data_IF_436038786394
#
_entry.id   IF_436038786394
#
_cell.length_a   1.000
_cell.length_b   1.000
_cell.length_c   1.000
_cell.angle_alpha   90.00
_cell.angle_beta   90.00
_cell.angle_gamma   90.00
#
_symmetry.space_group_name_H-M   'P 1'
#
loop_
_entity.id
_entity.type
_entity.pdbx_description
1 polymer ?
#
# COMPACT_ATOMS: atom_id res chain seq x y z
N UNK A 1 -27.94 19.50 3.34
CA UNK A 1 -26.79 18.85 3.07
C UNK A 1 -25.63 19.27 3.73
N UNK A 2 -25.41 18.88 4.82
CA UNK A 2 -24.34 19.12 5.64
C UNK A 2 -23.14 17.93 5.62
N UNK A 3 -22.07 18.86 5.22
CA UNK A 3 -21.01 18.24 4.88
C UNK A 3 -20.10 18.16 6.31
N UNK A 4 -20.16 16.87 6.31
CA UNK A 4 -19.40 16.73 8.20
C UNK A 4 -18.12 16.17 7.55
N UNK A 5 -17.20 17.13 8.55
CA UNK A 5 -15.50 16.81 8.27
C UNK A 5 -15.22 15.90 9.44
N UNK A 6 -14.24 15.08 8.53
CA UNK A 6 -13.58 13.69 9.06
C UNK A 6 -12.01 13.72 8.87
N UNK A 7 -11.80 13.48 10.48
CA UNK A 7 -10.65 13.80 10.70
C UNK A 7 -9.83 13.15 9.91
N UNK A 8 -8.14 12.95 9.26
CA UNK A 8 -7.54 11.81 8.45
C UNK A 8 -7.40 10.60 9.33
N UNK A 9 -7.26 9.68 9.07
CA UNK A 9 -6.68 8.59 9.94
C UNK A 9 -5.04 8.61 10.61
N UNK A 10 -5.08 8.17 11.68
CA UNK A 10 -3.40 8.67 12.40
C UNK A 10 -2.63 7.74 12.01
N UNK A 11 -3.26 6.66 11.13
CA UNK A 11 -2.01 5.66 10.24
C UNK A 11 -2.45 5.55 9.04
N UNK A 12 -1.22 5.87 8.19
CA UNK A 12 -1.60 6.05 6.80
C UNK A 12 -0.51 4.81 6.10
N UNK A 13 -1.15 4.41 5.48
CA UNK A 13 -0.58 2.58 4.28
C UNK A 13 -0.80 3.18 2.72
N UNK A 14 0.46 3.13 2.49
CA UNK A 14 0.96 3.86 1.25
C UNK A 14 1.17 1.98 -0.02
N UNK A 15 0.20 2.00 -0.86
CA UNK A 15 0.94 1.25 -1.95
C UNK A 15 1.36 1.63 -3.30
N UNK A 16 3.04 1.67 -2.98
CA UNK A 16 3.82 1.23 -4.31
C UNK A 16 3.77 0.21 -5.36
N UNK A 17 3.02 0.81 -6.26
CA UNK A 17 2.77 -1.09 -7.51
C UNK A 17 3.59 -0.80 -8.77
N UNK A 18 4.32 -1.63 -9.16
CA UNK A 18 5.32 -1.92 -10.01
C UNK A 18 4.33 -1.64 -11.47
N UNK A 19 4.42 -1.08 -12.12
CA UNK A 19 3.57 -0.83 -13.38
C UNK A 19 3.12 -2.25 -14.35
N UNK A 20 2.18 -2.51 -14.80
CA UNK A 20 1.73 -3.36 -15.14
C UNK A 20 0.96 -3.55 -16.77
N UNK A 21 0.43 -4.23 -17.29
CA UNK A 21 -0.49 -4.54 -17.77
C UNK A 21 -1.73 -4.95 -17.25
N UNK A 22 -1.91 -5.13 -15.74
CA UNK A 22 -2.62 -6.02 -15.01
C UNK A 22 -4.21 -5.01 -15.45
N UNK A 23 -5.03 -6.01 -15.82
CA UNK A 23 -6.46 -5.59 -15.91
C UNK A 23 -7.14 -5.46 -15.18
N UNK A 24 -6.81 -5.59 -13.88
CA UNK A 24 -7.38 -5.89 -12.84
C UNK A 24 -6.77 -4.56 -12.21
N UNK A 25 -6.48 -3.56 -12.28
CA UNK A 25 -5.88 -2.27 -12.00
C UNK A 25 -7.18 -1.93 -11.21
N UNK A 26 -7.90 -1.07 -12.39
CA UNK A 26 -9.52 -0.38 -11.97
C UNK A 26 -9.82 -1.35 -10.38
N UNK A 27 -10.28 -2.32 -10.51
CA UNK A 27 -10.41 -3.05 -9.58
C UNK A 27 -9.85 -2.93 -8.09
N UNK A 28 -8.21 -3.21 -8.09
CA UNK A 28 -7.11 -3.25 -7.32
C UNK A 28 -7.49 -1.73 -6.45
N UNK A 29 -7.92 -0.63 -7.25
CA UNK A 29 -7.90 1.02 -6.45
C UNK A 29 -9.32 0.73 -6.06
N UNK A 30 -10.23 0.12 -6.03
CA UNK A 30 -11.60 0.16 -5.88
C UNK A 30 -11.18 -0.37 -3.93
N UNK A 31 -10.82 -1.70 -4.08
CA UNK A 31 -10.31 -2.34 -3.14
C UNK A 31 -8.97 -1.55 -2.03
N UNK A 32 -8.24 -0.56 -2.72
CA UNK A 32 -7.25 0.15 -1.88
C UNK A 32 -8.48 1.06 -0.87
N UNK A 33 -9.28 1.78 -1.67
CA UNK A 33 -10.25 2.94 -0.94
C UNK A 33 -11.33 2.03 -0.22
N UNK A 34 -11.54 0.39 -0.29
CA UNK A 34 -12.60 -0.08 0.85
C UNK A 34 -11.75 -0.49 1.69
N UNK A 35 -10.31 -0.40 2.02
CA UNK A 35 -9.61 -0.67 2.81
C UNK A 35 -8.66 0.01 3.23
N UNK A 36 -9.35 1.41 3.00
CA UNK A 36 -8.12 2.82 3.34
C UNK A 36 -6.88 3.21 3.80
N UNK A 37 -6.67 2.60 2.38
CA UNK A 37 -5.41 2.95 1.88
C UNK A 37 -5.28 4.53 1.70
N UNK A 38 -3.61 5.38 2.01
CA UNK A 38 -3.93 6.30 2.58
C UNK A 38 -3.08 6.92 1.14
N UNK A 39 -2.80 5.96 0.32
CA UNK A 39 -2.26 6.55 -1.36
C UNK A 39 -1.92 5.15 -1.86
N UNK A 40 -2.03 4.96 -3.61
CA UNK A 40 -1.78 4.39 -4.08
C UNK A 40 -0.99 5.03 -5.37
N UNK A 41 0.31 4.59 -5.41
CA UNK A 41 1.52 4.98 -6.31
C UNK A 41 1.90 4.10 -7.42
N UNK A 42 1.75 4.46 -8.94
CA UNK A 42 2.01 3.53 -9.58
C UNK A 42 3.50 3.94 -10.46
N UNK A 43 4.24 3.26 -9.82
CA UNK A 43 6.31 3.13 -10.43
C UNK A 43 6.36 3.14 -11.51
N UNK A 44 7.38 3.35 -11.98
CA UNK A 44 7.95 2.41 -13.95
C UNK A 44 9.23 1.65 -12.75
N UNK A 45 8.57 0.18 -12.81
CA UNK A 45 10.01 -0.84 -12.93
C UNK A 45 10.44 -1.21 -14.33
N UNK A 46 11.86 -1.92 -14.13
CA UNK A 46 12.71 -2.11 -15.02
C UNK A 46 11.78 -3.02 -15.92
N UNK A 47 11.31 -3.58 -15.45
CA UNK A 47 10.40 -4.62 -16.20
C UNK A 47 8.83 -4.68 -16.74
N UNK A 48 8.40 -3.30 -16.24
CA UNK A 48 7.32 -3.42 -16.72
C UNK A 48 6.69 -3.08 -18.19
N UNK A 49 5.65 -3.50 -18.85
CA UNK A 49 5.56 -4.04 -20.07
C UNK A 49 5.31 -2.74 -21.16
N UNK A 50 5.36 -1.60 -20.50
CA UNK A 50 5.07 -0.22 -20.60
C UNK A 50 5.40 0.74 -19.99
N UNK A 51 5.42 2.20 -20.55
CA UNK A 51 5.82 3.17 -19.67
C UNK A 51 4.59 3.61 -18.98
N UNK A 52 5.09 3.70 -17.99
CA UNK A 52 3.70 4.83 -17.02
C UNK A 52 3.47 5.75 -17.27
N UNK A 53 2.02 6.55 -17.39
CA UNK A 53 1.47 7.09 -17.80
C UNK A 53 2.47 8.64 -16.81
N UNK A 54 2.55 9.35 -17.64
CA UNK A 54 2.94 10.91 -16.69
C UNK A 54 2.06 11.78 -15.57
N UNK A 55 0.79 11.05 -16.37
CA UNK A 55 -0.60 11.76 -15.58
C UNK A 55 -0.94 11.18 -15.41
N UNK A 56 -1.79 10.85 -13.98
CA UNK A 56 -3.26 10.24 -13.56
C UNK A 56 -4.53 9.79 -14.66
N UNK A 57 -4.79 9.38 -14.76
CA UNK A 57 -6.53 8.93 -15.45
C UNK A 57 -7.90 9.28 -14.53
N UNK A 58 -8.17 10.46 -15.67
CA UNK A 58 -9.39 10.37 -14.59
C UNK A 58 -10.86 8.93 -14.26
N UNK A 59 -10.74 7.94 -15.16
CA UNK A 59 -10.97 6.95 -15.50
C UNK A 59 -10.52 6.46 -14.06
N UNK A 60 -9.38 6.13 -13.86
CA UNK A 60 -8.99 5.62 -12.16
C UNK A 60 -9.52 6.11 -10.97
N UNK A 61 -9.83 7.78 -10.49
CA UNK A 61 -10.23 8.45 -9.65
C UNK A 61 -11.59 8.44 -9.49
N UNK A 62 -12.52 7.90 -11.23
CA UNK A 62 -13.62 7.41 -10.87
C UNK A 62 -13.92 5.65 -10.36
N UNK A 63 -12.97 4.82 -10.48
CA UNK A 63 -12.93 3.65 -9.94
C UNK A 63 -13.02 3.72 -8.09
N UNK A 64 -11.64 4.76 -7.75
CA UNK A 64 -11.69 5.08 -6.15
C UNK A 64 -12.82 5.63 -5.52
N UNK A 65 -13.38 6.60 -6.48
CA UNK A 65 -14.77 7.35 -5.92
C UNK A 65 -15.76 6.25 -5.91
N UNK A 66 -15.77 4.93 -6.88
CA UNK A 66 -17.37 3.77 -7.10
C UNK A 66 -17.03 3.40 -5.29
N UNK A 67 -15.61 2.54 -5.47
CA UNK A 67 -15.21 1.66 -3.78
C UNK A 67 -15.48 3.11 -2.75
N UNK A 68 -15.04 3.98 -2.44
CA UNK A 68 -15.51 5.10 -1.47
C UNK A 68 -17.16 4.96 -1.32
N UNK A 69 -18.09 5.17 -2.58
CA UNK A 69 -19.63 5.02 -2.17
C UNK A 69 -20.11 3.85 -1.56
N UNK A 70 -18.98 2.62 -2.09
CA UNK A 70 -19.83 1.43 -1.70
C UNK A 70 -19.43 1.13 -0.29
N UNK A 71 -18.67 1.31 0.06
CA UNK A 71 -17.71 1.23 1.23
C UNK A 71 -17.77 2.01 2.77
N UNK A 72 -18.66 3.62 2.02
CA UNK A 72 -19.17 4.23 3.02
C UNK A 72 -17.66 5.57 3.40
N UNK A 73 -16.50 5.11 2.57
CA UNK A 73 -15.11 5.63 2.80
C UNK A 73 -15.35 6.71 2.87
N UNK A 74 -15.28 8.26 3.85
CA UNK A 74 -15.26 9.62 3.29
C UNK A 74 -13.60 10.34 2.74
N UNK A 75 -13.17 9.20 2.99
CA UNK A 75 -11.27 9.18 2.26
C UNK A 75 -11.00 8.50 0.82
N UNK A 76 -10.59 9.72 -0.23
CA UNK A 76 -9.49 8.75 -0.85
C UNK A 76 -8.65 8.80 -0.75
N UNK A 77 -7.67 8.03 -1.43
CA UNK A 77 -6.05 7.44 -1.19
C UNK A 77 -5.64 8.56 -2.45
N UNK A 78 -4.44 9.30 -2.03
CA UNK A 78 -3.72 10.03 -3.16
C UNK A 78 -3.16 8.81 -4.13
N UNK A 79 -3.43 9.47 -5.17
CA UNK A 79 -3.14 8.58 -6.69
C UNK A 79 -2.32 9.51 -7.51
N UNK A 80 -0.65 8.49 -7.47
CA UNK A 80 0.37 9.38 -8.28
C UNK A 80 1.22 8.42 -8.85
N UNK A 81 1.73 8.80 -10.24
CA UNK A 81 2.43 8.23 -10.95
C UNK A 81 4.10 8.79 -10.83
N UNK A 82 5.05 7.36 -10.79
CA UNK A 82 6.23 7.53 -10.26
C UNK A 82 7.23 7.15 -11.62
N UNK A 83 7.50 8.18 -12.88
CA UNK A 83 8.05 7.44 -14.18
C UNK A 83 9.50 7.69 -14.39
N UNK A 84 10.11 8.09 -12.78
CA UNK A 84 11.57 7.76 -12.61
C UNK A 84 11.96 6.83 -11.81
N UNK A 85 10.98 6.13 -11.97
CA UNK A 85 11.40 4.52 -11.46
C UNK A 85 12.13 4.21 -9.83
N UNK A 86 12.68 3.15 -9.90
CA UNK A 86 13.14 2.87 -8.42
C UNK A 86 13.81 3.47 -7.58
N UNK A 87 14.66 4.74 -8.57
CA UNK A 87 15.09 6.52 -7.92
C UNK A 87 14.58 7.42 -7.48
N UNK A 88 13.28 7.56 -8.05
CA UNK A 88 12.11 8.27 -7.58
C UNK A 88 11.24 7.50 -6.50
N UNK A 89 10.69 6.60 -6.29
CA UNK A 89 10.47 5.72 -5.36
C UNK A 89 11.49 5.44 -4.28
N UNK A 90 12.58 5.30 -4.13
CA UNK A 90 13.78 5.51 -2.91
C UNK A 90 13.93 6.70 -2.54
N UNK A 91 13.59 8.20 -3.43
CA UNK A 91 13.82 9.45 -2.52
C UNK A 91 12.33 9.53 -2.04
N UNK A 92 11.49 9.60 -2.08
CA UNK A 92 9.92 8.96 -1.31
C UNK A 92 9.77 8.56 -0.02
N UNK A 93 10.60 7.38 -0.09
CA UNK A 93 10.61 6.43 1.02
C UNK A 93 10.53 7.14 2.67
N UNK A 94 11.76 8.33 2.31
CA UNK A 94 12.51 8.87 3.29
C UNK A 94 11.30 9.31 4.17
N UNK A 95 9.61 9.91 3.23
CA UNK A 95 8.64 9.87 4.53
C UNK A 95 7.59 9.34 5.04
N UNK A 96 8.31 8.17 5.40
CA UNK A 96 7.48 6.83 5.72
C UNK A 96 8.27 6.36 7.35
N UNK A 97 7.57 5.66 8.24
CA UNK A 97 8.52 5.33 9.45
C UNK A 97 8.43 3.99 8.85
N UNK A 98 8.22 3.47 7.89
CA UNK A 98 8.51 2.11 7.78
C UNK A 98 8.00 1.68 6.07
N UNK A 99 8.79 1.19 5.59
CA UNK A 99 8.97 0.71 4.42
C UNK A 99 9.10 -0.44 3.94
N UNK A 100 8.42 -1.67 3.20
CA UNK A 100 8.46 -2.84 2.75
C UNK A 100 9.02 -3.51 1.51
N UNK A 101 9.44 -3.79 0.97
CA UNK A 101 9.84 -4.52 -0.64
C UNK A 101 9.19 -5.93 -0.28
N UNK A 102 8.23 -5.96 -0.97
CA UNK A 102 7.68 -7.22 -1.44
C UNK A 102 8.16 -8.49 -2.27
N UNK A 103 9.18 -9.11 -1.72
CA UNK A 103 10.20 -9.55 -2.96
C UNK A 103 10.13 -10.98 -2.64
N UNK A 104 9.88 -12.30 -3.99
CA UNK A 104 9.78 -13.21 -4.26
C UNK A 104 11.24 -14.03 -3.77
N UNK A 105 12.40 -12.91 -3.90
CA UNK A 105 13.88 -13.32 -3.65
C UNK A 105 14.14 -13.60 -2.23
N UNK A 106 12.68 -12.69 -1.52
CA UNK A 106 13.46 -13.38 -0.05
C UNK A 106 13.63 -14.85 0.35
N UNK A 107 14.20 -14.33 1.41
CA UNK A 107 13.94 -16.24 2.76
C UNK A 107 12.40 -16.56 3.16
N UNK A 108 11.61 -17.32 2.82
CA UNK A 108 10.24 -17.26 3.65
C UNK A 108 10.13 -17.32 4.99
N UNK A 109 10.98 -17.23 5.88
CA UNK A 109 11.40 -17.19 6.58
C UNK A 109 11.69 -15.48 7.27
N UNK A 110 11.61 -14.63 6.38
CA UNK A 110 11.80 -13.37 5.83
C UNK A 110 10.55 -12.74 6.00
N UNK A 111 8.97 -13.28 6.63
CA UNK A 111 7.55 -13.06 6.63
C UNK A 111 7.37 -11.64 7.22
N UNK A 112 6.93 -11.09 6.45
CA UNK A 112 5.71 -9.28 6.82
C UNK A 112 5.17 -10.27 8.30
N UNK A 113 5.35 -9.70 9.19
CA UNK A 113 5.11 -9.79 10.15
C UNK A 113 4.23 -8.95 11.07
N UNK A 114 3.38 -9.70 12.04
CA UNK A 114 2.27 -8.82 12.79
C UNK A 114 2.66 -7.58 13.34
N UNK A 115 3.87 -7.70 14.45
CA UNK A 115 4.24 -6.86 15.13
C UNK A 115 4.61 -5.60 14.13
N UNK A 116 4.77 -5.81 12.89
CA UNK A 116 5.32 -4.69 11.76
C UNK A 116 3.97 -3.67 11.13
N UNK A 117 2.67 -4.56 11.28
CA UNK A 117 1.76 -3.85 10.35
C UNK A 117 1.09 -3.23 11.80
N UNK A 118 -0.13 -1.99 11.08
CA UNK A 118 -1.13 -1.80 11.70
C UNK A 118 -0.85 -0.35 12.91
N UNK A 119 0.74 -0.23 12.43
CA UNK A 119 1.03 0.63 13.71
C UNK A 119 1.28 2.30 13.19
N UNK A 120 1.06 3.09 14.36
CA UNK A 120 0.85 4.70 13.88
C UNK A 120 1.65 5.39 12.81
N UNK A 121 1.88 6.10 11.93
CA UNK A 121 2.67 6.81 11.49
C UNK A 121 2.36 6.31 9.98
N UNK A 122 3.37 6.40 9.10
CA UNK A 122 3.02 6.28 7.26
C UNK A 122 3.93 5.12 7.02
N UNK A 123 3.17 3.61 6.60
CA UNK A 123 3.25 3.01 5.91
C UNK A 123 3.37 2.73 4.59
N UNK A 124 5.20 2.31 3.85
CA UNK A 124 5.24 1.86 2.54
C UNK A 124 5.14 0.83 2.21
N UNK A 125 4.25 -0.13 1.41
CA UNK A 125 4.47 -1.51 0.68
C UNK A 125 4.92 -1.35 -1.07
N UNK A 126 5.78 -1.74 -1.18
CA UNK A 126 6.24 -2.07 -2.84
C UNK A 126 5.87 -3.08 -3.56
N UNK A 127 5.48 -3.09 -3.92
CA UNK A 127 5.32 -4.55 -5.23
C UNK A 127 5.74 -4.01 -6.56
N UNK A 128 6.38 -5.03 -6.85
CA UNK A 128 7.17 -4.95 -8.18
C UNK A 128 5.94 -5.49 -9.38
N UNK A 129 6.32 -5.23 -10.41
CA UNK A 129 5.58 -5.22 -11.94
C UNK A 129 4.77 -6.79 -12.23
N UNK A 130 4.61 -7.11 -13.07
CA UNK A 130 4.57 -9.40 -13.19
C UNK A 130 5.58 -9.65 -13.62
N UNK A 131 6.58 -9.19 -14.30
CA UNK A 131 8.46 -9.65 -14.13
C UNK A 131 8.97 -9.61 -12.86
N UNK A 132 8.19 -9.20 -11.87
CA UNK A 132 9.55 -9.14 -10.82
C UNK A 132 9.77 -8.04 -11.15
N UNK A 133 11.12 -7.67 -9.46
CA UNK A 133 12.14 -6.99 -9.45
C UNK A 133 13.35 -7.26 -10.43
N UNK A 134 13.54 -6.51 -10.69
CA UNK A 134 15.45 -6.61 -11.07
C UNK A 134 16.34 -6.36 -9.79
N UNK A 135 17.59 -6.81 -10.28
CA UNK A 135 18.68 -7.34 -8.62
C UNK A 135 18.92 -5.37 -8.70
N UNK A 136 18.68 -4.43 -9.28
CA UNK A 136 19.12 -3.08 -9.49
C UNK A 136 18.12 -2.51 -8.23
N UNK A 137 16.40 -2.87 -8.98
CA UNK A 137 15.94 -2.17 -8.27
C UNK A 137 15.87 -2.59 -6.71
N UNK A 138 16.02 -4.19 -6.81
CA UNK A 138 15.98 -4.53 -5.34
C UNK A 138 17.29 -3.85 -4.20
N UNK A 139 18.35 -3.69 -5.16
CA UNK A 139 19.79 -2.82 -4.17
C UNK A 139 19.47 -1.03 -3.99
N UNK A 140 18.44 -0.55 -5.19
CA UNK A 140 17.94 0.71 -4.80
C UNK A 140 17.55 0.80 -3.77
N UNK A 141 16.03 0.34 -4.03
CA UNK A 141 15.41 -0.05 -2.64
C UNK A 141 15.77 -0.09 -1.32
N UNK A 142 16.42 -1.22 -1.01
CA UNK A 142 17.21 -1.47 -0.21
C UNK A 142 17.85 -0.74 0.46
N UNK A 143 18.76 -0.28 -0.31
CA UNK A 143 19.51 0.90 0.16
C UNK A 143 19.47 2.00 0.30
N UNK A 144 17.78 2.55 0.42
CA UNK A 144 17.23 3.59 0.62
C UNK A 144 16.32 3.11 2.03
N UNK A 145 16.45 2.38 2.41
CA UNK A 145 16.11 1.60 3.86
C UNK A 145 14.76 1.14 3.85
N UNK A 146 14.17 0.54 2.36
CA UNK A 146 13.19 -0.19 2.35
C UNK A 146 13.64 -1.76 2.53
N UNK A 147 12.68 -2.57 3.62
CA UNK A 147 13.14 -3.68 4.05
C UNK A 147 12.48 -4.76 3.26
N UNK A 148 13.25 -5.35 2.55
CA UNK A 148 12.70 -6.99 1.93
C UNK A 148 12.04 -7.77 2.50
N UNK A 149 10.67 -7.97 2.73
CA UNK A 149 10.31 -9.10 3.26
C UNK A 149 9.16 -10.39 2.23
N UNK A 150 9.09 -11.43 2.69
CA UNK A 150 8.15 -12.40 1.83
C UNK A 150 6.72 -12.02 2.03
N UNK A 151 5.73 -12.78 1.53
CA UNK A 151 4.56 -13.12 1.92
C UNK A 151 4.42 -14.49 1.82
N UNK A 152 5.39 -15.37 2.21
CA UNK A 152 5.38 -16.61 2.45
C UNK A 152 5.86 -17.40 0.87
N UNK A 153 5.62 -18.93 0.89
CA UNK A 153 6.24 -20.06 -0.01
C UNK A 153 5.82 -20.20 -1.44
N UNK A 154 4.80 -18.67 -1.50
CA UNK A 154 4.05 -19.00 -2.87
C UNK A 154 4.55 -17.88 -3.40
N UNK A 155 4.97 -17.70 -4.84
CA UNK A 155 4.85 -16.58 -5.22
C UNK A 155 3.21 -16.25 -5.42
N UNK A 156 2.68 -14.81 -5.39
CA UNK A 156 2.08 -14.19 -5.85
C UNK A 156 1.97 -13.30 -6.82
N UNK A 157 0.16 -13.37 -7.23
CA UNK A 157 0.22 -12.61 -8.56
C UNK A 157 0.06 -11.02 -8.08
N UNK A 158 0.50 -10.02 -8.94
CA UNK A 158 0.49 -8.89 -8.37
C UNK A 158 -0.61 -8.02 -7.80
N UNK A 159 -1.72 -8.33 -7.74
CA UNK A 159 -2.87 -7.66 -7.50
C UNK A 159 -3.00 -8.97 -5.93
N UNK A 160 -3.00 -10.06 -6.10
CA UNK A 160 -2.67 -10.68 -4.45
C UNK A 160 -1.93 -10.60 -3.35
N UNK A 161 -0.56 -10.04 -4.14
CA UNK A 161 0.27 -9.37 -3.08
C UNK A 161 0.03 -7.97 -2.49
N UNK A 162 -0.30 -7.02 -3.15
CA UNK A 162 -0.59 -5.68 -2.97
C UNK A 162 -2.38 -5.85 -2.30
N UNK A 163 -2.93 -6.91 -2.28
CA UNK A 163 -4.62 -6.63 -1.73
C UNK A 163 -4.24 -7.43 -0.06
N UNK A 164 -3.10 -8.38 -0.18
CA UNK A 164 -3.01 -8.96 0.94
C UNK A 164 -2.07 -8.17 1.88
N UNK A 165 -1.31 -7.37 1.33
CA UNK A 165 -0.14 -6.64 2.34
C UNK A 165 -1.41 -5.51 2.88
N UNK A 166 -2.43 -5.21 2.10
CA UNK A 166 -3.34 -3.78 2.44
C UNK A 166 -3.75 -4.36 3.36
N UNK A 167 -4.49 -5.78 3.34
CA UNK A 167 -5.93 -5.80 3.91
C UNK A 167 -5.12 -6.65 5.54
N UNK A 168 -3.78 -7.52 5.46
CA UNK A 168 -3.15 -7.42 6.77
C UNK A 168 -2.78 -6.23 7.45
N UNK A 169 -2.48 -5.27 6.86
CA UNK A 169 -2.08 -3.90 7.85
C UNK A 169 -3.86 -3.04 8.05
N UNK A 170 -4.84 -3.11 7.23
CA UNK A 170 -6.04 -2.81 7.68
C UNK A 170 -6.55 -3.41 9.01
N UNK A 171 -6.22 -4.52 8.60
CA UNK A 171 -6.91 -5.60 9.69
C UNK A 171 -6.21 -4.92 11.21
N UNK A 172 -5.10 -5.15 11.33
CA UNK A 172 -4.15 -4.79 12.21
C UNK A 172 -4.76 -3.84 12.81
N UNK A 173 -5.02 -2.27 12.16
CA UNK A 173 -5.32 -0.97 12.56
C UNK A 173 -6.51 -0.99 13.25
N UNK A 174 -7.28 -2.23 12.31
CA UNK A 174 -8.93 -2.17 13.01
C UNK A 174 -8.93 -2.76 14.87
N UNK A 175 -8.01 -3.74 14.60
CA UNK A 175 -7.72 -4.23 15.86
C UNK A 175 -7.26 -3.83 17.16
N UNK A 176 -5.63 -2.60 16.83
CA UNK A 176 -5.45 -1.99 17.64
C UNK A 176 -6.44 -0.77 18.31
N UNK A 177 -7.23 -0.24 17.25
CA UNK A 177 -8.36 0.78 17.77
C UNK A 177 -9.50 -0.20 18.39
N UNK A 178 -9.66 -1.51 18.27
CA UNK A 178 -10.80 -1.86 19.30
C UNK A 178 -10.10 -2.04 20.38
N UNK A 179 -9.36 -2.48 20.56
CA UNK A 179 -8.52 -2.82 22.33
C UNK A 179 -8.29 -2.02 22.48
N UNK A 180 -7.99 -0.62 22.17
CA UNK A 180 -7.40 0.81 22.88
C UNK A 180 -9.07 1.31 23.20
N UNK A 181 -10.22 1.14 22.69
CA UNK A 181 -11.71 1.48 23.01
C UNK A 181 -12.32 0.18 23.98
N UNK A 182 -11.78 -0.73 24.57
CA UNK A 182 -12.10 -1.14 25.10
C UNK A 182 -11.36 -1.16 26.63
N UNK A 183 -10.43 -0.92 26.48
CA UNK A 183 -9.59 -0.17 27.56
C UNK A 183 -9.64 1.28 28.40
N UNK A 184 -10.14 1.94 27.47
CA UNK A 184 -11.09 2.81 27.63
C UNK A 184 -12.56 2.94 28.39
N UNK A 185 -13.03 2.32 28.28
CA UNK A 185 -14.45 1.85 28.70
C UNK A 185 -14.10 1.05 30.04
N UNK A 186 -12.70 -0.22 30.22
CA UNK A 186 -12.90 -0.18 31.53
C UNK A 186 -12.27 0.42 32.69
N UNK A 187 -11.23 2.07 31.99
CA UNK A 187 -10.86 2.53 33.10
C UNK A 187 -11.78 3.49 33.45
N UNK A 188 -12.46 3.92 32.85
CA UNK A 188 -13.82 4.96 33.26
C UNK A 188 -15.03 4.25 33.95
N UNK A 189 -14.96 2.50 34.52
CA UNK A 189 -15.82 2.08 35.55
C UNK A 189 -15.05 1.50 36.81
N UNK A 190 -14.18 2.43 36.90
CA UNK A 190 -12.88 1.65 38.12
C UNK A 190 -13.05 3.28 38.51
#
# INVERSE_FOLDING_TARGET
>A
MQLSEHAPPSSSTVLALGWGKSVRRGWLLEKAVELEAGGIWLWQADRSQSRVPEDVKDSWESQMIAGAKQSLNPWLPELKTLPGGAEELAAHAADFDRAFLLWEGQSPSALLAPPSLGQQGRTLFVVGPEGGFSENEVATLTAAGITPVSLGRRILRWETAALLCLGLDWWHRELHTAMQSAEQRCGETA
#
